data_IF_449239862991
#
_entry.id   IF_449239862991
#
_cell.length_a   1.000
_cell.length_b   1.000
_cell.length_c   1.000
_cell.angle_alpha   90.00
_cell.angle_beta   90.00
_cell.angle_gamma   90.00
#
_symmetry.space_group_name_H-M   'P 1'
#
loop_
_entity.id
_entity.type
_entity.pdbx_description
1 polymer ?
#
# COMPACT_ATOMS: atom_id res chain seq x y z
N UNK A 1 -36.19 44.59 -1.87
CA UNK A 1 -35.85 43.42 -2.74
C UNK A 1 -34.48 43.57 -2.51
N UNK A 2 -33.88 42.73 -1.68
CA UNK A 2 -32.54 42.41 -1.11
C UNK A 2 -31.90 40.86 -0.22
N UNK A 3 -32.80 41.25 0.34
CA UNK A 3 -32.24 39.81 1.69
C UNK A 3 -31.99 38.49 1.18
N UNK A 4 -32.67 37.96 0.35
CA UNK A 4 -32.77 36.60 -0.51
C UNK A 4 -31.06 36.51 -0.73
N UNK A 5 -30.51 37.61 -1.44
CA UNK A 5 -29.27 37.04 -1.90
C UNK A 5 -27.63 37.07 -0.98
N UNK A 6 -28.43 38.10 -0.16
CA UNK A 6 -26.95 37.65 1.00
C UNK A 6 -26.78 36.60 1.52
N UNK A 7 -28.34 36.03 2.14
CA UNK A 7 -28.50 34.57 2.66
C UNK A 7 -27.69 33.37 1.87
N UNK A 8 -27.80 33.67 0.47
CA UNK A 8 -27.59 32.72 -0.13
C UNK A 8 -25.44 33.02 -0.47
N UNK A 9 -25.45 34.03 -0.20
CA UNK A 9 -23.80 33.95 -0.37
C UNK A 9 -22.77 33.95 0.93
N UNK A 10 -23.94 33.97 2.07
CA UNK A 10 -23.50 33.43 3.35
C UNK A 10 -23.20 31.85 3.78
N UNK A 11 -24.69 31.45 2.66
CA UNK A 11 -24.67 29.33 2.55
C UNK A 11 -23.98 29.21 1.68
N UNK A 12 -23.21 30.04 0.21
CA UNK A 12 -22.15 29.17 -0.48
C UNK A 12 -20.79 29.14 0.37
N UNK A 13 -20.42 30.44 1.76
CA UNK A 13 -19.76 30.86 1.73
C UNK A 13 -19.21 29.34 3.30
N UNK A 14 -20.12 29.38 4.01
CA UNK A 14 -20.13 28.22 4.67
C UNK A 14 -19.96 26.97 4.42
N UNK A 15 -21.04 26.65 2.83
CA UNK A 15 -20.60 25.19 2.25
C UNK A 15 -19.32 25.41 1.58
N UNK A 16 -18.78 26.24 1.26
CA UNK A 16 -17.02 26.40 0.53
C UNK A 16 -15.91 26.26 1.89
N UNK A 17 -16.67 26.49 3.52
CA UNK A 17 -15.84 26.23 4.46
C UNK A 17 -15.76 24.56 4.80
N UNK A 18 -16.92 24.68 4.29
CA UNK A 18 -17.48 22.61 4.75
C UNK A 18 -16.38 21.65 4.03
N UNK A 19 -16.72 22.26 2.79
CA UNK A 19 -15.92 21.38 1.74
C UNK A 19 -14.29 21.38 2.13
N UNK A 20 -13.79 22.80 2.27
CA UNK A 20 -12.69 22.68 2.41
C UNK A 20 -12.11 22.15 3.89
N UNK A 21 -12.98 21.58 4.89
CA UNK A 21 -12.90 21.37 6.12
C UNK A 21 -12.83 19.58 5.82
N UNK A 22 -13.91 19.22 4.60
CA UNK A 22 -15.02 17.95 4.83
C UNK A 22 -14.59 17.82 3.12
N UNK A 23 -13.70 17.38 2.35
CA UNK A 23 -14.03 17.43 1.24
C UNK A 23 -14.75 15.76 0.69
N UNK A 24 -15.04 15.87 -0.09
CA UNK A 24 -16.26 15.00 -0.66
C UNK A 24 -15.14 13.47 -1.09
N UNK A 25 -15.80 11.86 -0.21
CA UNK A 25 -15.37 10.97 -0.32
C UNK A 25 -14.39 10.79 -1.74
N UNK A 26 -12.60 10.69 -1.50
CA UNK A 26 -12.36 10.71 -2.71
C UNK A 26 -12.43 9.66 -3.63
N UNK A 27 -12.72 9.71 -5.18
CA UNK A 27 -13.29 8.48 -6.10
C UNK A 27 -12.35 7.66 -5.74
N UNK A 28 -12.97 6.23 -5.76
CA UNK A 28 -12.25 4.54 -5.80
C UNK A 28 -11.19 4.56 -6.04
N UNK A 29 -10.02 4.27 -5.82
CA UNK A 29 -8.62 4.91 -6.55
C UNK A 29 -8.47 3.76 -8.08
N UNK A 30 -8.21 4.16 -8.82
CA UNK A 30 -8.00 3.75 -10.07
C UNK A 30 -6.76 2.65 -9.92
N UNK A 31 -7.21 1.61 -9.40
CA UNK A 31 -6.19 0.33 -9.06
C UNK A 31 -5.40 0.03 -10.76
N UNK A 32 -5.89 0.11 -11.99
CA UNK A 32 -5.10 0.31 -12.80
C UNK A 32 -4.09 1.09 -13.77
N UNK A 33 -4.10 2.54 -12.80
CA UNK A 33 -3.10 3.10 -13.06
C UNK A 33 -1.88 2.82 -12.47
N UNK A 34 -1.55 2.21 -11.69
CA UNK A 34 0.02 1.61 -11.74
C UNK A 34 0.16 -0.04 -11.39
N UNK A 35 1.08 -0.07 -10.86
CA UNK A 35 1.64 -1.76 -10.14
C UNK A 35 1.94 -1.49 -8.87
N UNK A 36 2.26 -0.34 -8.16
CA UNK A 36 2.58 -0.45 -6.97
C UNK A 36 1.73 1.23 -6.62
N UNK A 37 1.54 1.30 -5.38
CA UNK A 37 0.52 2.32 -4.37
C UNK A 37 1.29 2.60 -2.97
N UNK A 38 1.01 3.93 -2.84
CA UNK A 38 1.31 3.89 -1.09
C UNK A 38 -0.11 4.46 -0.63
N UNK A 39 -0.42 3.77 0.39
CA UNK A 39 -1.45 4.30 1.46
C UNK A 39 -0.77 5.09 2.21
N UNK A 40 -2.23 6.17 1.75
CA UNK A 40 -2.20 7.67 2.95
C UNK A 40 -3.45 7.46 3.84
N UNK A 41 -3.30 7.34 5.06
CA UNK A 41 -4.51 7.81 6.18
C UNK A 41 -4.78 9.72 6.09
N UNK A 42 -5.93 10.19 5.97
CA UNK A 42 -5.92 11.47 6.54
C UNK A 42 -6.17 12.02 4.75
N UNK A 43 -6.98 12.33 3.96
CA UNK A 43 -7.82 11.31 3.58
C UNK A 43 -7.48 9.42 3.17
N UNK A 44 -8.19 8.75 3.73
CA UNK A 44 -7.73 7.14 3.39
C UNK A 44 -7.74 7.51 1.70
N UNK A 45 -6.33 7.14 1.17
CA UNK A 45 -6.12 6.85 -0.41
C UNK A 45 -5.15 5.88 -0.76
N UNK A 46 -5.17 5.37 -2.07
CA UNK A 46 -4.25 5.01 -2.69
C UNK A 46 -3.78 5.73 -4.04
N UNK A 47 -2.07 6.00 -3.48
CA UNK A 47 -1.78 7.04 -4.41
C UNK A 47 -0.86 6.25 -5.51
N UNK A 48 -0.85 6.44 -6.47
CA UNK A 48 -0.31 5.76 -7.39
C UNK A 48 1.51 6.51 -7.64
N UNK A 49 2.58 4.56 -7.72
CA UNK A 49 3.64 5.21 -7.57
C UNK A 49 4.26 5.20 -9.05
N UNK A 50 4.50 6.23 -9.88
CA UNK A 50 4.69 6.38 -11.57
C UNK A 50 6.46 5.31 -11.47
N UNK A 51 6.75 5.59 -10.69
CA UNK A 51 7.98 4.99 -10.46
C UNK A 51 8.77 4.75 -9.61
N UNK A 52 8.88 3.08 -9.30
CA UNK A 52 9.19 2.47 -8.52
C UNK A 52 10.58 1.60 -8.61
N UNK A 53 11.39 2.25 -7.64
CA UNK A 53 12.70 2.45 -7.33
C UNK A 53 13.07 0.65 -7.23
N UNK A 54 13.42 0.59 -8.47
CA UNK A 54 13.53 -1.20 -8.58
C UNK A 54 15.09 -1.76 -8.92
N UNK A 55 15.68 -2.91 -8.44
CA UNK A 55 16.91 -3.09 -8.27
C UNK A 55 16.35 -4.64 -9.04
N UNK A 56 17.28 -4.63 -10.52
CA UNK A 56 17.34 -6.22 -10.76
C UNK A 56 17.92 -6.95 -10.05
N UNK A 57 16.88 -8.38 -9.58
CA UNK A 57 16.40 -9.37 -8.94
C UNK A 57 18.61 -10.14 -8.79
N UNK A 58 18.42 -10.10 -10.11
CA UNK A 58 20.49 -10.78 -10.21
C UNK A 58 21.58 -9.94 -9.50
N UNK A 59 20.80 -8.76 -9.43
CA UNK A 59 22.03 -7.51 -8.52
C UNK A 59 22.02 -7.86 -7.31
N UNK A 60 20.88 -8.75 -6.53
CA UNK A 60 20.96 -9.09 -5.42
C UNK A 60 21.60 -10.20 -4.98
N UNK A 61 22.88 -9.51 -4.74
CA UNK A 61 23.86 -11.10 -4.67
C UNK A 61 23.94 -11.48 -2.61
N UNK A 62 24.23 -12.94 -2.40
CA UNK A 62 24.80 -13.04 -1.10
C UNK A 62 23.52 -13.11 -0.48
N UNK A 63 21.72 -12.87 -0.85
CA UNK A 63 20.59 -13.41 0.06
C UNK A 63 20.05 -14.42 -1.38
N UNK A 64 20.57 -15.20 -1.37
CA UNK A 64 19.92 -16.32 -2.37
C UNK A 64 18.89 -17.18 -1.68
N UNK A 65 19.11 -18.08 -0.40
CA UNK A 65 17.73 -18.01 0.40
C UNK A 65 16.60 -17.35 0.60
N UNK A 66 17.29 -16.02 0.95
CA UNK A 66 15.74 -14.96 1.55
C UNK A 66 15.29 -14.87 -0.21
N UNK A 67 15.62 -14.42 -0.84
CA UNK A 67 15.42 -14.27 -2.15
C UNK A 67 14.68 -15.59 -2.99
N UNK A 68 15.11 -16.68 -3.33
CA UNK A 68 14.29 -17.71 -3.41
C UNK A 68 13.14 -17.45 -2.80
N UNK A 69 13.28 -17.90 -1.27
CA UNK A 69 12.27 -18.31 -0.27
C UNK A 69 10.95 -17.56 -0.87
N UNK A 70 11.28 -15.85 -0.95
CA UNK A 70 10.38 -14.47 -1.11
C UNK A 70 10.00 -14.89 -2.14
N UNK A 71 10.54 -15.16 -3.41
CA UNK A 71 10.06 -14.93 -4.95
C UNK A 71 8.95 -16.39 -5.17
N UNK A 72 9.25 -17.50 -4.38
CA UNK A 72 8.51 -19.09 -4.56
C UNK A 72 6.97 -18.19 -4.04
N UNK A 73 7.52 -17.84 -2.67
CA UNK A 73 6.43 -17.28 -2.40
C UNK A 73 5.20 -16.47 -2.80
N UNK A 74 5.78 -15.45 -3.40
CA UNK A 74 5.32 -15.18 -4.35
C UNK A 74 4.57 -15.26 -5.30
N UNK A 75 5.15 -15.86 -6.04
CA UNK A 75 4.77 -16.50 -7.40
C UNK A 75 3.56 -17.08 -6.80
N UNK A 76 3.87 -18.55 -5.83
CA UNK A 76 2.36 -18.87 -5.60
C UNK A 76 0.98 -18.10 -5.28
N UNK A 77 1.35 -16.88 -4.24
CA UNK A 77 0.55 -15.83 -4.07
C UNK A 77 -0.39 -15.50 -5.66
N UNK A 78 0.81 -14.95 -6.74
CA UNK A 78 0.28 -14.66 -7.63
C UNK A 78 -0.59 -15.39 -8.46
N UNK A 79 -0.56 -16.56 -8.22
CA UNK A 79 -1.04 -17.37 -9.37
C UNK A 79 -2.09 -17.93 -8.94
N UNK A 80 -2.83 -17.33 -7.69
CA UNK A 80 -4.40 -18.69 -7.15
C UNK A 80 -3.91 -18.75 -5.61
N UNK A 81 -2.86 -19.21 -5.00
CA UNK A 81 -2.62 -20.52 -4.35
C UNK A 81 -2.41 -19.55 -3.33
N UNK A 82 -2.38 -20.06 -1.74
CA UNK A 82 -2.09 -19.30 -0.47
C UNK A 82 -0.26 -19.62 -0.02
N UNK A 83 -0.36 -17.91 0.05
CA UNK A 83 1.19 -17.99 0.54
C UNK A 83 1.21 -17.40 2.05
N UNK A 84 2.62 -17.24 2.63
CA UNK A 84 2.69 -17.07 3.84
C UNK A 84 3.07 -15.43 3.78
N UNK A 85 2.95 -14.96 4.44
CA UNK A 85 2.99 -13.34 5.30
C UNK A 85 4.51 -13.60 5.63
N UNK A 86 5.44 -12.31 5.34
CA UNK A 86 6.94 -12.70 5.01
C UNK A 86 7.41 -11.65 5.96
N UNK A 87 8.67 -11.67 7.33
CA UNK A 87 9.29 -10.98 7.36
C UNK A 87 10.34 -10.96 7.32
N UNK A 88 10.91 -9.76 6.53
CA UNK A 88 12.39 -10.04 6.23
C UNK A 88 13.28 -9.06 7.28
N UNK A 89 14.12 -9.90 7.85
CA UNK A 89 15.02 -9.27 9.08
C UNK A 89 16.37 -9.00 8.75
N UNK A 90 17.37 -8.16 9.24
CA UNK A 90 18.89 -7.66 9.17
C UNK A 90 19.09 -6.47 9.46
N UNK A 91 20.19 -6.30 9.23
CA UNK A 91 21.05 -4.83 9.39
C UNK A 91 20.39 -3.80 8.30
N UNK A 92 20.88 -2.27 8.62
CA UNK A 92 20.16 -1.23 7.58
C UNK A 92 20.96 -1.32 6.67
N UNK A 93 20.48 -1.63 5.59
CA UNK A 93 21.17 -1.24 4.20
C UNK A 93 21.52 -2.77 3.64
N UNK A 94 20.50 -4.00 4.53
CA UNK A 94 21.40 -5.19 3.43
C UNK A 94 20.16 -5.28 2.32
N UNK A 95 20.03 -4.54 1.96
CA UNK A 95 18.65 -4.79 0.61
C UNK A 95 16.87 -5.23 0.88
N UNK A 96 16.65 -5.19 1.95
CA UNK A 96 15.12 -6.05 2.21
C UNK A 96 14.38 -5.30 1.52
N UNK A 97 14.44 -3.87 1.76
CA UNK A 97 13.21 -3.16 0.64
C UNK A 97 13.37 -3.25 -0.25
N UNK A 98 14.32 -3.29 -1.44
CA UNK A 98 15.24 -3.56 -2.55
C UNK A 98 14.69 -5.13 -3.35
N UNK A 99 15.06 -6.02 -2.08
CA UNK A 99 14.76 -7.48 -2.14
C UNK A 99 13.16 -7.35 -2.42
N UNK A 100 12.02 -6.66 -1.85
CA UNK A 100 10.47 -6.98 -1.78
C UNK A 100 10.11 -6.46 -3.10
N UNK A 101 10.33 -5.73 -3.68
CA UNK A 101 10.33 -4.47 -4.38
C UNK A 101 11.00 -5.37 -5.89
N UNK A 102 12.35 -5.37 -5.98
CA UNK A 102 12.73 -6.71 -7.01
C UNK A 102 12.01 -8.27 -7.37
N UNK A 103 11.36 -8.72 -6.37
CA UNK A 103 10.24 -9.82 -6.07
C UNK A 103 9.18 -9.44 -6.81
N UNK A 104 8.71 -8.30 -6.22
CA UNK A 104 7.27 -7.61 -7.15
C UNK A 104 7.07 -7.58 -8.25
N UNK A 105 8.35 -6.60 -8.88
CA UNK A 105 8.59 -6.57 -10.40
C UNK A 105 8.67 -7.71 -11.01
N UNK A 106 9.70 -8.67 -10.95
CA UNK A 106 10.06 -9.59 -11.48
C UNK A 106 8.58 -10.75 -11.92
N UNK A 107 8.21 -10.84 -10.59
CA UNK A 107 7.02 -11.83 -11.01
C UNK A 107 5.57 -11.09 -11.56
N UNK A 108 5.38 -9.93 -11.72
CA UNK A 108 4.53 -9.63 -12.66
C UNK A 108 5.01 -9.09 -14.41
N UNK A 109 6.28 -9.06 -14.39
CA UNK A 109 7.21 -9.64 -15.82
C UNK A 109 6.96 -11.00 -16.13
N UNK A 110 6.85 -11.87 -15.30
CA UNK A 110 6.76 -13.28 -15.63
C UNK A 110 5.39 -13.70 -15.68
N UNK A 111 4.06 -12.68 -14.80
CA UNK A 111 3.05 -13.06 -14.63
C UNK A 111 2.32 -12.18 -15.26
N UNK A 112 2.14 -11.23 -16.28
CA UNK A 112 1.39 -10.13 -16.18
C UNK A 112 -0.46 -10.18 -16.04
N UNK A 113 -0.51 -11.09 -16.16
CA UNK A 113 -1.62 -11.62 -16.06
C UNK A 113 -2.17 -11.68 -14.40
N UNK A 114 -1.40 -11.80 -13.44
CA UNK A 114 -1.65 -12.24 -12.41
C UNK A 114 -2.22 -10.86 -11.71
N UNK A 115 -2.15 -9.79 -12.04
CA UNK A 115 -2.92 -8.27 -11.56
C UNK A 115 -2.30 -8.22 -10.45
N UNK A 116 -1.23 -8.50 -9.92
CA UNK A 116 -0.06 -8.28 -8.89
C UNK A 116 -0.01 -6.82 -8.11
N UNK A 117 -0.25 -6.22 -7.76
CA UNK A 117 0.10 -5.01 -7.19
C UNK A 117 0.80 -4.71 -5.57
N UNK A 118 1.79 -3.96 -5.62
CA UNK A 118 2.69 -3.67 -4.64
C UNK A 118 1.98 -2.78 -3.83
N UNK A 119 1.75 -2.49 -2.50
CA UNK A 119 1.15 -1.18 -1.82
C UNK A 119 1.99 -1.40 -0.48
N UNK A 120 2.45 -0.02 -0.36
CA UNK A 120 3.88 0.68 0.64
C UNK A 120 2.78 1.16 1.83
N UNK A 121 3.16 0.80 3.07
CA UNK A 121 2.02 1.14 4.49
C UNK A 121 3.84 2.17 4.78
N UNK A 122 3.14 3.19 5.40
CA UNK A 122 4.32 3.85 6.15
C UNK A 122 3.43 3.06 7.93
N UNK A 123 4.83 2.79 8.81
CA UNK A 123 4.63 2.19 9.85
C UNK A 123 3.67 2.99 11.01
N UNK A 124 3.40 4.42 10.79
CA UNK A 124 2.24 4.98 11.23
C UNK A 124 0.76 5.04 11.48
N UNK A 125 0.58 4.11 9.85
CA UNK A 125 -0.58 3.90 9.24
C UNK A 125 -0.66 1.99 9.68
N UNK A 126 0.25 1.43 9.85
CA UNK A 126 0.08 0.19 10.11
C UNK A 126 -1.66 -0.09 11.07
N UNK A 127 -2.12 0.65 12.24
CA UNK A 127 -3.76 0.73 12.88
C UNK A 127 -4.54 0.87 11.42
N UNK A 128 -4.65 1.06 10.18
CA UNK A 128 -5.34 1.48 9.58
C UNK A 128 -5.42 0.57 8.20
N UNK A 129 -4.52 -0.13 8.34
CA UNK A 129 -4.64 -1.89 7.69
C UNK A 129 -6.29 -2.25 7.48
N UNK A 130 -7.12 -2.53 8.48
CA UNK A 130 -8.28 -2.73 8.32
C UNK A 130 -9.20 -2.11 7.65
N UNK A 131 -9.35 -1.08 7.11
CA UNK A 131 -9.62 0.31 6.45
C UNK A 131 -8.96 0.19 5.19
N UNK A 132 -8.16 0.02 4.61
CA UNK A 132 -7.23 -0.11 3.33
C UNK A 132 -7.48 -1.85 2.87
N UNK A 133 -7.85 -2.81 3.63
CA UNK A 133 -8.46 -3.97 3.51
C UNK A 133 -9.98 -4.11 2.79
N UNK A 134 -10.52 -2.79 3.77
CA UNK A 134 -12.44 -2.57 2.94
C UNK A 134 -11.98 -2.16 2.06
N UNK A 135 -11.09 -1.30 1.80
CA UNK A 135 -10.74 -0.74 0.07
C UNK A 135 -10.42 -1.58 -0.84
N UNK A 136 -9.60 -2.72 -0.78
CA UNK A 136 -9.41 -3.69 -1.68
C UNK A 136 -10.06 -4.73 -2.20
N UNK A 137 -11.26 -5.04 -0.82
CA UNK A 137 -11.61 -6.70 -0.72
C UNK A 137 -12.76 -6.60 -2.45
N UNK A 138 -12.88 -5.16 -3.14
CA UNK A 138 -13.80 -5.39 -4.38
C UNK A 138 -12.89 -5.72 -5.41
N UNK A 139 -11.76 -5.47 -4.99
CA UNK A 139 -10.39 -5.59 -6.46
C UNK A 139 -10.49 -6.83 -7.02
N UNK A 140 -10.15 -6.51 -7.76
CA UNK A 140 -10.13 -7.77 -9.40
C UNK A 140 -8.78 -8.37 -9.11
N UNK A 141 -7.79 -7.80 -8.05
CA UNK A 141 -6.30 -7.56 -8.56
C UNK A 141 -6.11 -8.61 -7.05
N UNK A 142 -4.71 -8.74 -7.21
CA UNK A 142 -3.60 -9.15 -5.74
C UNK A 142 -2.82 -8.26 -5.00
N UNK A 143 -2.65 -8.36 -3.86
CA UNK A 143 -2.37 -6.58 -3.00
C UNK A 143 -1.22 -7.36 -2.39
N UNK A 144 -0.04 -7.20 -2.47
CA UNK A 144 1.41 -7.65 -1.53
C UNK A 144 1.37 -6.21 -0.34
N UNK A 145 0.64 -6.12 0.50
CA UNK A 145 1.02 -5.35 1.62
C UNK A 145 2.65 -5.15 2.14
N UNK A 146 3.15 -4.24 1.88
CA UNK A 146 4.61 -3.94 2.30
C UNK A 146 4.77 -2.91 3.34
N UNK A 147 5.60 -3.40 4.27
CA UNK A 147 5.59 -1.95 5.50
C UNK A 147 7.33 -1.91 5.57
N UNK A 148 8.00 -0.91 5.02
CA UNK A 148 9.25 -0.88 5.62
C UNK A 148 9.64 -0.35 6.68
N UNK A 149 10.91 -0.59 7.69
CA UNK A 149 11.45 -0.08 8.67
C UNK A 149 10.37 -0.46 10.30
N UNK A 150 9.89 -2.03 10.02
CA UNK A 150 9.32 -2.73 11.81
C UNK A 150 10.74 -2.58 12.87
N UNK A 151 10.36 -1.75 13.16
CA UNK A 151 10.95 -2.19 15.07
C UNK A 151 10.40 -2.53 15.70
N UNK A 152 11.11 -3.53 16.69
CA UNK A 152 10.34 -4.52 17.40
C UNK A 152 11.35 -3.64 19.36
N UNK A 153 10.88 -2.13 19.25
CA UNK A 153 11.30 -2.06 20.73
C UNK A 153 9.69 -2.12 21.88
N UNK A 154 10.41 -2.06 22.85
CA UNK A 154 9.50 -2.46 24.34
C UNK A 154 8.15 -1.55 24.22
N UNK A 155 8.33 -0.21 23.68
CA UNK A 155 7.35 0.79 23.89
C UNK A 155 6.63 0.59 22.87
N UNK A 156 6.67 -0.42 21.47
CA UNK A 156 5.79 0.01 20.22
C UNK A 156 4.64 -1.12 20.10
N UNK A 157 3.59 -0.42 20.72
CA UNK A 157 1.97 -0.98 20.50
C UNK A 157 1.40 -0.88 19.47
N UNK A 158 1.97 -0.70 18.29
CA UNK A 158 1.29 -0.89 17.19
C UNK A 158 1.45 -2.66 16.10
N UNK A 159 2.56 -3.67 16.85
CA UNK A 159 2.13 -4.56 16.48
C UNK A 159 1.27 -5.77 17.12
N UNK A 160 0.73 -4.90 18.26
CA UNK A 160 -0.48 -5.92 18.41
C UNK A 160 -2.12 -6.27 17.38
N UNK A 161 -2.00 -5.36 16.28
CA UNK A 161 -3.22 -5.33 15.17
C UNK A 161 -2.89 -6.21 14.11
N UNK A 162 -1.71 -7.15 14.59
CA UNK A 162 -1.26 -8.14 13.49
C UNK A 162 -1.95 -9.72 14.14
N UNK A 163 -2.67 -9.67 15.20
CA UNK A 163 -2.82 -11.05 15.73
C UNK A 163 -4.49 -11.07 15.38
N UNK A 164 -4.76 -11.82 14.06
CA UNK A 164 -5.54 -12.86 13.51
C UNK A 164 -7.22 -12.11 13.52
N UNK A 165 -7.32 -11.81 12.22
CA UNK A 165 -8.83 -12.22 12.13
C UNK A 165 -8.84 -13.18 11.20
#
# INVERSE_FOLDING_TARGET
MSVAGEDHATLLRIAEAFERISPPAAPAPDLTAAEAFVWHTDPDRLVPVAEVNRVALDLLVGIDRARNTLLDNTRQFARGHAANNALLWGARGMGKSSLVKAVHAHVVEEQPESGLKLVEIQREDLPSISRLLGHLRHARARFILFCDDLSFSHDDQHYKSLKAV
#
